data_IF_521599813535
#
_entry.id   IF_521599813535
#
_cell.length_a   1.000
_cell.length_b   1.000
_cell.length_c   1.000
_cell.angle_alpha   90.00
_cell.angle_beta   90.00
_cell.angle_gamma   90.00
#
_symmetry.space_group_name_H-M   'P 1'
#
loop_
_entity.id
_entity.type
_entity.pdbx_description
1 polymer ?
#
# COMPACT_ATOMS: atom_id res chain seq x y z
N UNK A 1 29.37 -31.69 19.04
CA UNK A 1 29.58 -29.95 19.19
C UNK A 1 28.69 -29.96 17.56
N UNK A 2 27.65 -29.84 18.32
CA UNK A 2 26.85 -29.36 17.47
C UNK A 2 26.53 -27.62 16.68
N UNK A 3 26.78 -27.18 15.34
CA UNK A 3 27.17 -25.79 15.29
C UNK A 3 25.66 -25.47 15.28
N UNK A 4 25.05 -24.05 16.01
CA UNK A 4 24.27 -23.73 16.20
C UNK A 4 24.21 -22.84 14.54
N UNK A 5 23.32 -23.06 13.68
CA UNK A 5 23.30 -21.94 12.68
C UNK A 5 22.89 -20.74 13.41
N UNK A 6 23.34 -19.46 12.77
CA UNK A 6 23.15 -18.39 13.30
C UNK A 6 22.31 -18.02 12.13
N UNK A 7 20.63 -17.95 12.30
CA UNK A 7 19.26 -16.98 11.79
C UNK A 7 20.25 -16.36 11.41
N UNK A 8 19.93 -15.46 9.84
CA UNK A 8 20.09 -14.61 9.55
C UNK A 8 19.36 -13.15 10.47
N UNK A 9 20.22 -12.04 10.54
CA UNK A 9 19.38 -10.84 11.42
C UNK A 9 18.44 -10.63 10.80
N UNK A 10 16.91 -10.88 11.64
CA UNK A 10 15.66 -10.39 11.05
C UNK A 10 15.31 -9.24 10.63
N UNK A 11 15.22 -9.22 9.43
CA UNK A 11 14.70 -7.56 8.71
C UNK A 11 13.77 -7.31 9.44
N UNK A 12 13.86 -5.90 10.01
CA UNK A 12 12.69 -5.72 10.77
C UNK A 12 11.05 -4.99 10.02
N UNK A 13 10.57 -5.63 10.21
CA UNK A 13 9.42 -5.75 9.40
C UNK A 13 9.02 -4.31 9.65
N UNK A 14 8.72 -3.47 8.35
CA UNK A 14 7.90 -2.29 8.16
C UNK A 14 7.01 -1.88 9.12
N UNK A 15 6.01 -1.92 9.25
CA UNK A 15 4.94 -2.55 10.17
C UNK A 15 4.28 -3.41 10.74
N UNK A 16 4.33 -3.42 12.12
CA UNK A 16 3.38 -4.46 13.31
C UNK A 16 2.47 -3.96 13.87
N UNK A 17 1.04 -4.53 13.50
CA UNK A 17 -0.25 -4.51 14.83
C UNK A 17 0.03 -4.95 15.72
N UNK A 18 -0.65 -4.52 17.13
CA UNK A 18 -0.39 -5.49 18.01
C UNK A 18 -2.03 -4.72 18.82
N UNK A 19 -3.69 -6.17 18.39
CA UNK A 19 -4.51 -5.63 18.56
C UNK A 19 -4.86 -4.41 18.60
N UNK A 20 -5.34 -3.84 17.31
CA UNK A 20 -5.40 -2.82 16.98
C UNK A 20 -7.05 -2.29 16.96
N UNK A 21 -7.30 -1.45 17.54
CA UNK A 21 -8.58 -1.32 17.57
C UNK A 21 -9.16 0.23 17.33
N UNK A 22 -9.94 0.12 16.31
CA UNK A 22 -10.44 1.86 15.93
C UNK A 22 -11.92 2.23 15.82
N UNK A 23 -12.52 2.97 17.18
CA UNK A 23 -13.26 3.44 17.27
C UNK A 23 -14.00 4.88 17.03
N UNK A 24 -14.99 5.48 16.00
CA UNK A 24 -15.19 6.27 16.19
C UNK A 24 -16.57 7.11 16.17
N UNK A 25 -16.51 8.55 16.73
CA UNK A 25 -17.45 9.08 17.69
C UNK A 25 -17.40 8.74 19.14
N UNK A 26 -18.08 8.65 20.02
CA UNK A 26 -18.12 8.92 21.64
C UNK A 26 -19.38 8.06 21.86
N UNK A 27 -19.78 7.37 23.27
CA UNK A 27 -20.67 6.56 24.05
C UNK A 27 -21.86 5.68 23.17
N UNK A 28 -22.94 5.83 23.11
CA UNK A 28 -23.67 4.54 22.67
C UNK A 28 -23.64 5.02 20.61
N UNK A 29 -23.00 6.23 20.18
CA UNK A 29 -22.77 6.32 19.01
C UNK A 29 -21.93 6.22 18.42
N UNK A 30 -21.16 5.39 19.19
CA UNK A 30 -19.56 5.07 18.70
C UNK A 30 -19.88 3.88 17.61
N UNK A 31 -19.29 3.91 16.68
CA UNK A 31 -19.31 3.02 15.28
C UNK A 31 -17.41 2.57 15.33
N UNK A 32 -17.56 1.11 16.14
CA UNK A 32 -16.26 0.65 15.53
C UNK A 32 -16.09 0.24 14.30
N UNK A 33 -14.78 0.40 13.73
CA UNK A 33 -14.16 0.24 12.63
C UNK A 33 -13.44 -0.64 12.32
N UNK A 34 -12.59 -1.27 13.39
CA UNK A 34 -11.51 -1.99 13.35
C UNK A 34 -11.52 -2.22 14.97
N UNK A 35 -11.45 -3.86 15.37
CA UNK A 35 -10.98 -4.59 16.69
C UNK A 35 -10.16 -5.41 16.44
N UNK A 36 -9.15 -5.45 17.02
CA UNK A 36 -8.10 -6.39 17.93
C UNK A 36 -7.36 -7.06 16.33
N UNK A 37 -6.78 -6.06 15.44
CA UNK A 37 -6.15 -6.63 14.72
C UNK A 37 -4.67 -6.74 14.32
N UNK A 38 -4.41 -7.70 14.27
CA UNK A 38 -2.90 -8.04 14.53
C UNK A 38 -2.49 -8.45 12.78
N UNK A 39 -1.57 -7.78 12.55
CA UNK A 39 -1.16 -7.99 11.26
C UNK A 39 0.79 -7.22 10.93
N UNK A 40 1.59 -8.40 10.85
CA UNK A 40 2.77 -7.61 10.22
C UNK A 40 3.07 -7.45 8.54
N UNK A 41 3.86 -6.61 8.04
CA UNK A 41 3.87 -6.68 6.96
C UNK A 41 5.88 -7.30 7.05
N UNK A 42 5.85 -8.12 6.27
CA UNK A 42 7.89 -8.39 6.30
C UNK A 42 8.39 -6.87 5.60
N UNK A 43 9.91 -7.09 5.64
CA UNK A 43 10.93 -6.44 4.80
C UNK A 43 10.60 -6.90 3.08
N UNK A 44 10.18 -5.65 2.04
CA UNK A 44 9.96 -6.28 0.77
C UNK A 44 8.84 -7.04 0.54
N UNK A 45 8.19 -7.09 1.44
CA UNK A 45 6.73 -7.98 0.88
C UNK A 45 5.50 -7.27 0.38
N UNK A 46 4.90 -7.60 -0.12
CA UNK A 46 3.83 -7.87 -0.97
C UNK A 46 2.38 -8.13 -0.36
N UNK A 47 1.85 -7.52 0.51
CA UNK A 47 0.33 -8.12 1.56
C UNK A 47 -0.77 -7.42 0.79
N UNK A 48 -1.69 -8.44 0.29
CA UNK A 48 -2.88 -7.67 0.26
C UNK A 48 -3.76 -7.86 0.88
N UNK A 49 -4.72 -6.21 1.46
CA UNK A 49 -5.89 -6.40 2.50
C UNK A 49 -6.79 -6.90 1.63
N UNK A 50 -7.65 -7.57 1.78
CA UNK A 50 -8.83 -8.25 1.26
C UNK A 50 -10.02 -7.51 2.10
N UNK A 51 -11.15 -7.34 1.82
CA UNK A 51 -12.35 -7.57 2.57
C UNK A 51 -13.58 -6.79 1.89
N UNK A 52 -15.14 -6.58 2.20
CA UNK A 52 -15.98 -5.54 1.66
C UNK A 52 -15.86 -4.34 1.87
N UNK A 53 -16.59 -3.43 1.21
CA UNK A 53 -16.82 -1.94 1.24
C UNK A 53 -17.26 -1.59 2.56
N UNK A 54 -16.18 -1.12 3.40
CA UNK A 54 -16.85 -0.67 4.56
C UNK A 54 -16.24 -1.41 5.76
N UNK A 55 -15.24 -2.53 5.63
CA UNK A 55 -15.28 -3.31 6.76
C UNK A 55 -13.73 -2.67 7.91
N UNK A 56 -13.36 -1.66 6.72
CA UNK A 56 -11.89 -0.89 7.47
C UNK A 56 -10.97 -0.70 6.76
N UNK A 57 -10.23 -1.42 5.76
CA UNK A 57 -9.29 -1.25 5.05
C UNK A 57 -8.61 0.11 5.18
N UNK A 58 -9.30 1.38 4.53
CA UNK A 58 -9.03 2.45 4.60
C UNK A 58 -8.73 2.96 5.53
N UNK A 59 -9.52 2.49 6.72
CA UNK A 59 -8.92 3.37 8.16
C UNK A 59 -7.83 2.47 8.31
N UNK A 60 -7.49 1.37 8.29
CA UNK A 60 -6.31 0.54 8.48
C UNK A 60 -4.89 1.40 8.05
N UNK A 61 -4.93 1.73 6.62
CA UNK A 61 -4.10 2.48 5.71
C UNK A 61 -3.81 3.62 6.55
N UNK A 62 -4.80 4.44 6.97
CA UNK A 62 -4.93 5.80 7.27
C UNK A 62 -4.06 5.47 9.25
N UNK A 63 -4.25 5.25 10.07
CA UNK A 63 -3.31 5.21 11.23
C UNK A 63 -1.82 4.35 10.78
N UNK A 64 -2.00 3.70 9.45
CA UNK A 64 0.06 3.27 9.03
C UNK A 64 0.20 4.78 9.15
N UNK A 65 -0.61 4.96 7.88
CA UNK A 65 0.03 6.43 7.57
C UNK A 65 0.10 7.47 8.53
N UNK A 66 -0.72 7.84 9.52
CA UNK A 66 -0.40 8.64 10.68
C UNK A 66 -0.94 9.49 10.09
N UNK A 67 -2.16 9.11 9.53
CA UNK A 67 -3.18 10.28 9.17
C UNK A 67 -4.37 10.36 10.19
N UNK A 68 -4.41 9.09 11.57
CA UNK A 68 -5.35 8.60 12.23
C UNK A 68 -4.82 7.99 13.67
N UNK A 69 -5.40 8.17 14.61
CA UNK A 69 -4.80 7.32 15.78
C UNK A 69 -5.39 5.74 16.25
N UNK A 70 -4.94 5.03 16.84
CA UNK A 70 -5.61 3.63 17.16
C UNK A 70 -6.36 4.26 18.37
N UNK A 71 -7.47 3.78 18.35
CA UNK A 71 -8.25 3.38 20.10
C UNK A 71 -7.77 2.53 20.45
N UNK A 72 -7.51 1.29 20.94
CA UNK A 72 -7.03 0.72 21.31
C UNK A 72 -5.70 -0.04 20.50
N UNK A 73 -4.61 -0.74 20.98
CA UNK A 73 -3.58 -1.47 20.64
C UNK A 73 -2.17 -0.58 20.13
N UNK A 74 -1.93 -0.77 19.75
CA UNK A 74 -0.44 -0.40 19.16
C UNK A 74 0.14 -0.48 17.81
N UNK A 75 0.30 0.01 16.90
CA UNK A 75 1.22 0.26 15.98
C UNK A 75 2.71 0.41 15.89
N UNK A 76 3.66 -0.69 15.27
CA UNK A 76 5.01 -0.25 15.30
C UNK A 76 5.30 -0.32 13.97
N UNK A 77 5.80 0.83 14.30
CA UNK A 77 6.42 1.75 12.53
C UNK A 77 7.92 1.87 12.43
N UNK A 78 8.13 0.77 12.18
CA UNK A 78 9.82 0.64 12.03
C UNK A 78 10.16 1.33 10.10
N UNK A 79 9.60 1.18 9.50
CA UNK A 79 9.60 2.61 8.52
C UNK A 79 9.98 3.33 8.53
N UNK A 80 11.10 4.28 7.55
CA UNK A 80 10.60 5.58 7.34
C UNK A 80 9.04 6.55 7.33
N UNK A 81 9.06 7.58 6.65
CA UNK A 81 8.04 8.06 6.24
C UNK A 81 6.76 7.15 5.22
N UNK A 82 6.10 6.07 5.68
CA UNK A 82 5.24 5.01 4.90
C UNK A 82 4.52 6.40 3.25
N UNK A 83 4.78 5.69 2.73
CA UNK A 83 4.29 6.52 1.10
C UNK A 83 2.96 6.26 1.04
N UNK A 84 1.93 6.88 0.18
CA UNK A 84 0.43 6.73 0.10
C UNK A 84 0.17 6.97 -0.88
N UNK A 85 -0.39 6.08 -2.06
CA UNK A 85 -0.93 5.79 -2.80
C UNK A 85 -2.71 6.07 -2.88
N UNK A 86 -3.79 6.77 -2.99
CA UNK A 86 -4.71 6.64 -2.66
C UNK A 86 -5.43 6.46 -3.97
N UNK A 87 -6.42 6.18 -3.98
CA UNK A 87 -7.62 5.73 -4.97
C UNK A 87 -7.84 7.00 -6.11
N UNK A 88 -7.61 8.03 -5.69
CA UNK A 88 -7.52 9.28 -6.75
C UNK A 88 -5.87 9.44 -6.56
N UNK A 89 -5.58 9.95 -7.82
CA UNK A 89 -4.21 10.22 -7.92
C UNK A 89 -3.56 11.58 -6.68
N UNK A 90 -4.67 12.60 -6.63
CA UNK A 90 -4.48 13.51 -5.76
C UNK A 90 -3.02 14.14 -6.47
N UNK A 91 -2.35 14.71 -7.42
CA UNK A 91 -1.53 15.18 -8.08
C UNK A 91 -2.25 16.74 -7.60
N UNK A 92 -0.61 17.57 -7.17
CA UNK A 92 -1.54 18.75 -7.56
C UNK A 92 -1.24 19.63 -8.98
N UNK A 93 -2.14 20.39 -8.96
CA UNK A 93 -2.59 20.65 -10.58
C UNK A 93 -2.27 21.79 -10.61
N UNK A 94 -1.25 22.40 -10.29
CA UNK A 94 -0.28 23.33 -10.43
C UNK A 94 1.08 22.88 -10.79
N UNK A 95 1.36 21.88 -10.35
CA UNK A 95 2.65 21.39 -10.80
C UNK A 95 2.96 20.54 -11.77
N UNK A 96 3.80 20.47 -12.48
CA UNK A 96 3.81 19.26 -13.79
C UNK A 96 4.19 17.81 -13.34
N UNK A 97 4.28 16.80 -14.08
CA UNK A 97 4.56 15.58 -13.60
C UNK A 97 5.72 14.93 -12.94
N UNK A 98 7.07 15.96 -13.39
CA UNK A 98 8.03 15.91 -12.70
C UNK A 98 7.79 16.99 -11.53
N UNK A 99 7.15 17.67 -11.43
CA UNK A 99 7.18 18.55 -10.39
C UNK A 99 6.39 18.18 -9.03
N UNK A 100 5.06 17.32 -9.56
CA UNK A 100 4.94 15.84 -8.18
C UNK A 100 5.76 15.13 -7.91
N UNK A 101 6.02 14.76 -8.59
CA UNK A 101 7.48 13.80 -8.09
C UNK A 101 8.55 14.73 -7.43
N UNK A 102 8.92 15.73 -7.62
CA UNK A 102 10.26 16.31 -6.95
C UNK A 102 9.56 17.07 -5.47
N UNK A 103 8.31 17.08 -5.48
CA UNK A 103 7.27 17.27 -4.49
C UNK A 103 8.01 16.55 -2.94
N UNK A 104 8.16 15.58 -2.63
CA UNK A 104 8.67 15.16 -1.43
C UNK A 104 9.79 15.11 -1.29
N UNK A 105 10.77 14.93 -2.42
CA UNK A 105 12.68 15.38 -2.16
C UNK A 105 13.11 16.95 -2.17
N UNK A 106 11.93 17.34 -2.42
CA UNK A 106 12.20 18.91 -1.94
C UNK A 106 11.73 19.30 -0.43
N UNK A 107 10.75 19.25 0.17
CA UNK A 107 10.14 18.93 1.59
C UNK A 107 11.43 17.95 2.01
N UNK A 108 12.44 16.85 1.56
CA UNK A 108 12.88 16.82 2.22
C UNK A 108 14.26 16.90 2.40
N UNK A 109 14.29 18.56 1.38
CA UNK A 109 15.70 19.48 1.45
C UNK A 109 16.65 18.96 0.60
N UNK A 110 16.31 17.74 -0.44
CA UNK A 110 17.16 17.57 -1.55
C UNK A 110 17.35 19.01 -2.66
N UNK A 111 19.13 18.99 -3.06
CA UNK A 111 19.52 20.09 -4.05
C UNK A 111 18.65 20.00 -5.07
N UNK A 112 18.23 20.69 -5.76
CA UNK A 112 17.59 21.24 -7.22
C UNK A 112 17.66 20.32 -7.72
N UNK A 113 18.85 20.27 -8.34
CA UNK A 113 19.89 19.19 -9.49
C UNK A 113 19.58 17.63 -9.43
N UNK A 114 19.91 17.05 -8.00
CA UNK A 114 19.86 15.73 -7.86
C UNK A 114 17.90 15.32 -7.30
N UNK A 115 17.21 16.37 -7.47
CA UNK A 115 15.85 16.05 -6.81
C UNK A 115 14.87 16.15 -8.51
N UNK A 116 15.62 16.58 -9.33
CA UNK A 116 15.57 16.74 -11.08
C UNK A 116 16.26 15.53 -11.60
N UNK A 117 16.97 14.91 -11.70
CA UNK A 117 17.71 13.85 -11.78
C UNK A 117 16.79 12.80 -11.49
N UNK A 118 16.31 13.04 -9.34
CA UNK A 118 15.91 11.43 -9.63
C UNK A 118 14.08 11.15 -10.24
N UNK A 119 13.41 12.59 -10.10
CA UNK A 119 12.21 12.86 -10.24
C UNK A 119 12.15 12.39 -12.34
N UNK A 120 13.35 12.33 -13.00
CA UNK A 120 13.53 11.91 -14.47
C UNK A 120 13.02 10.59 -14.17
N UNK A 121 14.33 9.46 -13.52
CA UNK A 121 14.67 8.43 -13.54
C UNK A 121 13.35 7.85 -12.84
N UNK A 122 12.46 8.19 -12.05
CA UNK A 122 11.15 7.61 -11.38
C UNK A 122 9.95 7.92 -12.18
N UNK A 123 9.74 8.63 -13.34
CA UNK A 123 8.96 8.82 -14.41
C UNK A 123 9.33 8.10 -15.48
N UNK A 124 10.84 7.88 -15.67
CA UNK A 124 11.25 6.43 -16.70
C UNK A 124 10.74 5.24 -15.66
N UNK A 125 10.88 5.04 -14.96
CA UNK A 125 10.71 3.27 -13.99
C UNK A 125 9.25 3.22 -14.28
N UNK A 126 8.33 4.53 -14.29
CA UNK A 126 6.74 4.38 -14.76
C UNK A 126 6.23 4.52 -15.76
N UNK A 127 7.51 4.38 -17.06
CA UNK A 127 6.98 4.43 -18.34
C UNK A 127 6.55 6.08 -18.64
N UNK A 128 6.89 6.77 -17.97
CA UNK A 128 6.21 8.57 -18.35
C UNK A 128 7.74 9.51 -18.41
N UNK A 129 8.26 9.02 -19.50
CA UNK A 129 9.90 9.77 -19.99
C UNK A 129 9.25 10.14 -21.03
N UNK A 130 9.80 11.65 -20.87
CA UNK A 130 9.61 12.60 -21.70
C UNK A 130 8.53 13.84 -21.44
N UNK A 131 7.34 12.96 -20.57
CA UNK A 131 6.07 13.86 -20.31
C UNK A 131 6.28 14.44 -18.96
N UNK A 132 7.46 14.77 -18.47
CA UNK A 132 7.70 15.57 -17.01
C UNK A 132 6.90 17.06 -17.01
N UNK A 133 7.35 17.65 -18.22
CA UNK A 133 6.19 18.94 -17.94
C UNK A 133 4.99 19.25 -18.15
N UNK A 134 3.95 17.72 -18.28
CA UNK A 134 2.72 18.10 -18.48
C UNK A 134 2.01 18.24 -17.45
N UNK A 135 1.46 18.95 -17.21
CA UNK A 135 0.22 18.88 -16.32
C UNK A 135 -0.63 17.85 -15.92
N UNK A 136 -1.10 17.29 -14.40
CA UNK A 136 -2.42 16.37 -14.73
C UNK A 136 -3.54 16.84 -15.26
N UNK A 137 -3.83 17.67 -15.41
CA UNK A 137 -4.88 17.98 -16.96
C UNK A 137 -5.06 17.84 -18.03
N UNK A 138 -3.56 17.19 -18.35
CA UNK A 138 -3.22 16.72 -19.83
C UNK A 138 -3.06 15.24 -19.94
N UNK A 139 -2.75 14.56 -18.96
CA UNK A 139 -2.21 13.31 -18.33
C UNK A 139 -3.78 12.58 -18.79
N UNK A 140 -3.95 11.65 -19.40
CA UNK A 140 -4.95 10.08 -18.70
C UNK A 140 -5.14 9.92 -17.36
N UNK A 141 -5.98 9.47 -17.39
CA UNK A 141 -6.09 8.56 -15.69
C UNK A 141 -5.04 7.42 -15.46
N UNK A 142 -4.57 7.00 -16.19
CA UNK A 142 -3.79 5.99 -16.07
C UNK A 142 -2.24 6.50 -15.68
N UNK A 143 -2.37 7.32 -16.56
CA UNK A 143 -1.13 8.45 -16.31
C UNK A 143 -0.67 8.75 -15.17
N UNK A 144 -2.10 9.72 -14.75
CA UNK A 144 -2.29 10.55 -13.13
C UNK A 144 -1.59 9.54 -12.33
N UNK A 145 -1.90 8.67 -12.01
CA UNK A 145 -1.83 7.44 -11.35
C UNK A 145 0.01 7.04 -11.06
N UNK A 146 0.42 6.28 -12.30
CA UNK A 146 1.84 6.38 -12.23
C UNK A 146 2.50 7.40 -11.99
N UNK A 147 2.14 8.52 -12.23
CA UNK A 147 2.81 9.99 -11.37
C UNK A 147 2.74 9.94 -9.99
N UNK A 148 1.52 9.76 -9.55
CA UNK A 148 1.31 9.09 -8.16
C UNK A 148 2.23 8.02 -7.41
N UNK A 149 2.08 7.22 -8.48
CA UNK A 149 3.45 6.08 -7.79
C UNK A 149 4.82 6.52 -7.71
N UNK A 150 5.12 7.43 -8.84
CA UNK A 150 6.95 7.60 -9.16
C UNK A 150 6.39 9.01 -7.88
N UNK A 151 5.58 9.78 -7.55
CA UNK A 151 5.49 10.63 -6.46
C UNK A 151 5.80 9.53 -4.89
N UNK A 152 4.89 8.99 -4.86
CA UNK A 152 5.25 7.90 -3.47
C UNK A 152 6.53 7.15 -3.55
N UNK A 153 7.18 6.58 -4.76
CA UNK A 153 8.99 6.33 -4.32
C UNK A 153 9.66 7.67 -4.03
N UNK A 154 9.63 7.86 -4.58
CA UNK A 154 10.45 9.40 -4.52
C UNK A 154 10.52 9.51 -3.44
N UNK A 155 9.29 9.51 -2.18
CA UNK A 155 9.35 9.84 -0.59
C UNK A 155 9.90 8.66 0.17
N UNK A 156 9.55 7.63 -0.43
CA UNK A 156 10.51 6.08 0.09
C UNK A 156 11.66 6.23 0.04
N UNK A 157 12.98 6.65 -1.14
CA UNK A 157 13.87 6.56 -1.84
C UNK A 157 14.89 7.49 -0.98
N UNK A 158 14.52 8.88 -0.11
CA UNK A 158 15.18 9.74 0.71
C UNK A 158 15.46 10.12 1.98
N UNK A 159 14.77 8.83 2.59
CA UNK A 159 14.12 8.91 4.18
C UNK A 159 15.99 8.93 4.64
N UNK A 160 16.57 10.18 5.26
CA UNK A 160 17.55 10.40 6.25
C UNK A 160 17.51 9.17 6.97
N UNK A 161 16.74 8.08 7.38
CA UNK A 161 17.01 6.94 8.37
C UNK A 161 17.51 6.19 7.17
N UNK A 162 19.24 6.30 6.69
CA UNK A 162 19.30 5.18 5.97
C UNK A 162 19.64 3.50 7.02
N UNK A 163 18.87 2.75 6.35
CA UNK A 163 18.56 1.38 7.28
C UNK A 163 16.94 0.89 7.51
N UNK A 164 16.56 1.77 7.40
CA UNK A 164 14.84 1.12 7.86
C UNK A 164 13.92 1.12 6.21
N UNK A 165 13.57 0.13 6.34
CA UNK A 165 12.47 -0.59 5.45
C UNK A 165 11.59 0.71 4.72
N UNK A 166 11.49 0.53 3.67
CA UNK A 166 10.62 1.42 3.44
C UNK A 166 8.98 0.90 2.80
N UNK A 167 8.28 1.49 3.14
CA UNK A 167 6.57 0.90 3.14
C UNK A 167 5.68 1.94 2.26
N UNK A 168 5.25 1.42 1.30
CA UNK A 168 3.80 1.63 0.02
C UNK A 168 2.69 1.36 0.45
N UNK A 169 1.87 2.37 0.81
CA UNK A 169 0.48 1.82 1.64
C UNK A 169 -0.46 2.24 0.00
N UNK A 170 -1.27 1.43 -0.62
CA UNK A 170 -2.08 1.83 -1.38
C UNK A 170 -3.16 1.42 -1.47
N UNK A 171 -4.14 2.60 -1.47
CA UNK A 171 -5.66 2.27 -1.50
C UNK A 171 -6.40 2.26 -2.40
N UNK A 172 -6.93 0.96 -2.95
CA UNK A 172 -7.31 0.75 -4.10
C UNK A 172 -7.08 1.27 -5.25
N UNK A 173 -5.92 1.40 -5.71
CA UNK A 173 -5.00 2.44 -6.49
C UNK A 173 -5.98 2.14 -8.16
N UNK A 174 -6.62 1.25 -8.57
CA UNK A 174 -6.96 0.52 -9.96
C UNK A 174 -7.84 0.73 -9.95
N UNK A 175 -9.40 0.81 -9.32
CA UNK A 175 -10.58 0.75 -8.95
C UNK A 175 -11.59 1.15 -10.23
N UNK A 176 -11.06 2.16 -10.34
CA UNK A 176 -11.46 3.41 -11.36
C UNK A 176 -10.79 3.47 -12.89
N UNK A 177 -10.02 2.11 -13.35
CA UNK A 177 -9.41 1.76 -14.20
C UNK A 177 -10.07 1.10 -15.47
N UNK A 178 -10.44 1.09 -16.70
CA UNK A 178 -10.52 0.18 -17.57
C UNK A 178 -9.51 -1.29 -17.12
N UNK A 179 -10.05 -2.33 -17.98
CA UNK A 179 -9.37 -3.63 -17.53
C UNK A 179 -8.16 -3.52 -17.72
N UNK A 180 -8.01 -3.22 -19.45
CA UNK A 180 -6.69 -3.18 -20.45
C UNK A 180 -5.26 -2.26 -19.14
N UNK A 181 -6.27 -0.79 -18.67
CA UNK A 181 -5.35 0.14 -18.60
C UNK A 181 -4.57 -0.43 -16.84
N UNK A 182 -5.33 -1.41 -16.75
CA UNK A 182 -5.16 -2.00 -14.86
C UNK A 182 -3.65 -3.05 -15.01
N UNK A 183 -4.20 -3.83 -16.11
CA UNK A 183 -3.39 -5.04 -15.74
C UNK A 183 -2.02 -4.71 -16.79
N UNK A 184 -2.16 -3.81 -17.67
CA UNK A 184 -0.59 -2.58 -17.68
C UNK A 184 -0.11 -2.43 -16.10
N UNK A 185 -0.61 -1.65 -15.55
CA UNK A 185 -0.76 -0.93 -14.27
C UNK A 185 -0.02 -2.01 -13.23
N UNK A 186 -0.99 -3.46 -13.51
CA UNK A 186 -0.36 -3.97 -12.46
C UNK A 186 0.74 -4.70 -12.39
N UNK A 187 1.03 -5.12 -13.86
CA UNK A 187 1.92 -5.36 -14.44
C UNK A 187 3.49 -4.54 -13.82
N UNK A 188 3.66 -3.24 -14.18
CA UNK A 188 4.45 -2.23 -13.69
C UNK A 188 4.37 -2.32 -12.54
N UNK A 189 3.60 -2.62 -11.77
CA UNK A 189 3.47 -2.51 -10.01
C UNK A 189 4.60 -3.88 -9.70
N UNK A 190 4.06 -5.04 -10.28
CA UNK A 190 5.02 -5.80 -9.50
C UNK A 190 6.37 -5.91 -10.40
N UNK A 191 6.93 -4.96 -11.23
CA UNK A 191 8.32 -4.75 -12.17
C UNK A 191 8.72 -4.12 -11.39
N UNK A 192 8.58 -2.76 -10.44
CA UNK A 192 8.81 -1.82 -9.66
C UNK A 192 9.25 -2.55 -8.34
N UNK A 193 8.62 -3.10 -8.28
CA UNK A 193 8.48 -3.61 -6.70
C UNK A 193 9.31 -4.96 -6.64
N UNK A 194 9.71 -6.03 -7.34
CA UNK A 194 10.85 -6.10 -7.69
C UNK A 194 12.14 -5.71 -7.73
N UNK A 195 12.04 -4.65 -8.76
CA UNK A 195 13.09 -3.51 -8.76
C UNK A 195 13.87 -2.93 -7.16
N UNK A 196 12.81 -2.58 -6.86
CA UNK A 196 12.86 -1.84 -5.50
C UNK A 196 13.42 -2.38 -3.89
N UNK A 197 12.52 -3.59 -3.72
CA UNK A 197 12.26 -4.38 -2.60
C UNK A 197 11.41 -3.46 -1.68
N UNK A 198 11.11 -2.63 -2.22
CA UNK A 198 9.38 -2.06 -1.08
C UNK A 198 8.75 -2.66 -0.85
N UNK A 199 8.66 -3.06 0.46
CA UNK A 199 7.29 -3.51 1.08
C UNK A 199 6.29 -2.67 0.75
N UNK A 200 4.68 -3.14 0.43
CA UNK A 200 3.75 -3.20 0.15
C UNK A 200 2.83 -3.11 1.06
N UNK A 201 1.81 -2.49 1.19
CA UNK A 201 0.36 -3.08 1.85
C UNK A 201 -1.27 -2.51 1.12
N UNK A 202 -1.11 -3.48 0.15
CA UNK A 202 -2.62 -2.94 -0.74
C UNK A 202 -3.41 -3.49 -0.36
N UNK A 203 -4.40 -1.95 -0.56
CA UNK A 203 -5.94 -2.46 -0.22
C UNK A 203 -6.38 -2.95 -1.62
N UNK A 204 -7.53 -3.55 -1.90
CA UNK A 204 -8.76 -3.93 -2.82
C UNK A 204 -9.54 -5.12 -2.52
N UNK A 205 -10.64 -4.71 -3.27
CA UNK A 205 -11.88 -5.75 -2.95
C UNK A 205 -12.10 -6.44 -4.08
N UNK A 206 -10.72 -6.90 -5.15
CA UNK A 206 -10.64 -7.91 -6.32
C UNK A 206 -10.11 -9.15 -5.91
N UNK A 207 -10.42 -10.45 -5.86
CA UNK A 207 -9.43 -11.50 -5.10
C UNK A 207 -8.80 -11.66 -5.82
N UNK A 208 -8.69 -11.70 -7.33
CA UNK A 208 -7.86 -11.95 -8.60
C UNK A 208 -7.05 -11.38 -8.60
N UNK A 209 -7.06 -10.21 -8.41
CA UNK A 209 -5.72 -8.69 -8.28
C UNK A 209 -4.87 -9.19 -7.27
N UNK A 210 -5.91 -8.73 -5.88
CA UNK A 210 -4.99 -9.68 -4.64
C UNK A 210 -4.20 -11.22 -4.81
N UNK A 211 -4.58 -11.56 -5.16
CA UNK A 211 -3.78 -13.35 -5.70
C UNK A 211 -2.87 -12.66 -6.90
N UNK A 212 -2.90 -12.01 -7.55
CA UNK A 212 -2.35 -11.42 -9.31
C UNK A 212 -0.36 -10.85 -8.36
N UNK A 213 -1.25 -9.93 -7.38
CA UNK A 213 -0.47 -8.73 -6.69
C UNK A 213 0.61 -9.22 -5.53
N UNK A 214 0.17 -9.86 -4.62
CA UNK A 214 0.25 -10.33 -3.42
C UNK A 214 1.19 -11.61 -3.47
N UNK A 215 1.95 -11.45 -1.90
CA UNK A 215 2.75 -12.84 -1.72
C UNK A 215 1.69 -13.56 -0.95
N UNK A 216 1.14 -12.49 -0.22
CA UNK A 216 0.31 -13.35 1.54
C UNK A 216 -0.86 -12.17 0.87
N UNK A 217 -2.22 -12.83 1.20
CA UNK A 217 -3.38 -12.03 1.17
C UNK A 217 -4.23 -12.46 2.41
N UNK A 218 -4.71 -11.08 3.02
CA UNK A 218 -5.34 -10.77 3.77
C UNK A 218 -6.35 -10.38 4.40
N UNK A 219 -7.85 -11.35 4.82
CA UNK A 219 -9.13 -11.52 4.78
C UNK A 219 -9.56 -10.65 5.92
N UNK A 220 -10.07 -9.28 5.48
CA UNK A 220 -10.68 -9.08 6.42
C UNK A 220 -12.18 -9.01 7.10
N UNK A 221 -12.88 -9.61 8.18
CA UNK A 221 -13.78 -9.78 8.08
C UNK A 221 -14.95 -7.68 7.78
N UNK A 222 -16.21 -8.16 7.75
CA UNK A 222 -17.17 -7.16 7.80
C UNK A 222 -17.04 -6.39 9.13
N UNK A 223 -17.83 -5.16 9.05
CA UNK A 223 -17.39 -4.22 10.50
C UNK A 223 -17.78 -5.19 11.55
N UNK A 224 -17.38 -4.84 12.58
CA UNK A 224 -15.80 -4.32 12.90
C UNK A 224 -14.82 -4.88 11.87
N UNK A 225 -13.69 -4.29 11.44
CA UNK A 225 -12.64 -5.48 10.79
C UNK A 225 -11.95 -6.12 11.32
N UNK A 226 -11.88 -7.53 11.50
CA UNK A 226 -10.77 -8.16 12.13
C UNK A 226 -9.75 -9.59 10.87
N UNK A 227 -8.93 -9.56 11.23
CA UNK A 227 -8.10 -10.59 10.63
C UNK A 227 -9.14 -11.77 10.90
N UNK A 228 -9.70 -12.26 9.55
CA UNK A 228 -10.32 -13.68 9.65
C UNK A 228 -9.69 -14.86 9.32
N UNK A 229 -8.77 -14.46 7.72
CA UNK A 229 -7.68 -15.53 7.27
C UNK A 229 -6.32 -14.95 6.76
N UNK A 230 -5.68 -15.83 6.27
CA UNK A 230 -4.32 -15.23 6.11
C UNK A 230 -4.34 -16.47 4.94
N UNK A 231 -3.59 -15.95 3.54
CA UNK A 231 -2.90 -16.90 3.07
C UNK A 231 -1.77 -16.52 1.94
N UNK A 232 -0.64 -17.64 2.24
CA UNK A 232 0.66 -17.13 1.13
C UNK A 232 -0.04 -17.61 -0.08
N UNK A 233 0.13 -16.82 -1.19
CA UNK A 233 -0.45 -17.26 -2.67
C UNK A 233 0.62 -17.45 -3.43
N UNK A 234 1.93 -17.50 -3.36
CA UNK A 234 3.16 -17.96 -4.04
C UNK A 234 3.03 -19.25 -4.88
N UNK A 235 1.78 -20.06 -3.89
CA UNK A 235 2.65 -21.38 -4.30
C UNK A 235 1.27 -22.15 -4.55
N UNK A 236 -0.20 -20.96 -4.43
CA UNK A 236 -1.23 -21.53 -4.46
C UNK A 236 -2.33 -21.21 -5.62
N UNK A 237 -2.10 -22.30 -6.93
CA UNK A 237 -3.10 -21.91 -7.93
C UNK A 237 -4.72 -21.96 -7.93
N UNK A 238 -4.99 -22.58 -6.58
CA UNK A 238 -6.25 -22.47 -6.25
C UNK A 238 -6.62 -21.62 -5.30
N UNK A 239 -6.26 -21.00 -4.98
CA UNK A 239 -6.27 -19.69 -4.00
C UNK A 239 -7.17 -18.74 -3.87
N UNK A 240 -7.69 -18.46 -5.85
CA UNK A 240 -9.10 -17.55 -6.13
C UNK A 240 -10.41 -18.13 -5.51
N UNK A 241 -10.48 -19.45 -5.64
CA UNK A 241 -11.27 -19.88 -5.48
C UNK A 241 -11.57 -20.33 -3.65
N UNK A 242 -10.71 -20.00 -2.99
CA UNK A 242 -10.63 -20.70 -1.76
C UNK A 242 -10.74 -19.48 -1.41
N UNK A 243 -10.18 -18.06 -1.24
CA UNK A 243 -10.84 -16.91 -0.81
C UNK A 243 -11.91 -16.37 -1.56
N UNK A 244 -11.94 -16.24 -2.61
CA UNK A 244 -13.67 -16.10 -3.28
C UNK A 244 -14.87 -16.53 -2.05
N UNK A 245 -14.49 -17.71 -1.87
CA UNK A 245 -15.36 -18.37 -0.92
C UNK A 245 -15.06 -18.29 0.31
N UNK A 246 -14.04 -17.77 1.40
CA UNK A 246 -13.87 -17.26 2.41
C UNK A 246 -14.80 -15.73 2.43
N UNK A 247 -14.38 -14.80 1.34
CA UNK A 247 -14.92 -13.72 1.14
C UNK A 247 -16.38 -13.65 1.15
N UNK A 248 -17.01 -14.42 0.28
CA UNK A 248 -18.15 -14.77 0.84
C UNK A 248 -19.15 -14.98 2.01
N UNK A 249 -18.43 -15.71 2.33
CA UNK A 249 -18.96 -16.52 3.80
C UNK A 249 -18.86 -14.75 4.80
N UNK A 250 -17.73 -13.84 4.91
CA UNK A 250 -17.75 -13.01 5.13
C UNK A 250 -18.90 -12.01 5.07
N UNK A 251 -19.24 -11.78 3.89
CA UNK A 251 -20.31 -10.97 3.72
C UNK A 251 -21.76 -11.24 3.76
N UNK A 252 -21.99 -12.79 3.61
CA UNK A 252 -23.11 -13.40 4.25
C UNK A 252 -23.50 -13.45 5.63
N UNK A 253 -22.35 -13.31 6.30
CA UNK A 253 -22.31 -13.58 8.39
C UNK A 253 -22.86 -12.04 8.39
N UNK A 254 -22.49 -10.96 7.42
CA UNK A 254 -22.93 -9.71 8.25
C UNK A 254 -24.56 -9.02 7.42
N UNK A 255 -25.17 -9.92 6.50
CA UNK A 255 -26.31 -9.59 5.88
C UNK A 255 -27.63 -9.76 6.67
N UNK A 256 -27.43 -11.36 8.24
CA UNK A 256 -28.24 -11.75 8.55
C UNK A 256 -28.52 -10.82 10.07
#
# INVERSE_FOLDING_TARGET
>A
MTATVDAPPSQLSPVRFHQVGKAFGSGRKAVVALDGVDLEVGAGEFVCLLGASGCGKTTLLNLVAGLDRPTSGRIELNSSRPAVVFQEAALMPWLTAAGNVELPLRMAGVPKAQRRAKAAELLELVRLAGLGDKRPHELSGGMRQRVALARALASTTDSADAGKPSLLLMDEPFSALDAITRDVLQGELLRIWRATGTAILFVTHDVREAVRLGQRVVLLSSRPGRVVQQWDVDDAPDAVDEINNALRKVISSHAA
#
